data_IF_025078932137
#
_entry.id   IF_025078932137
#
_cell.length_a   1.000
_cell.length_b   1.000
_cell.length_c   1.000
_cell.angle_alpha   90.00
_cell.angle_beta   90.00
_cell.angle_gamma   90.00
#
_symmetry.space_group_name_H-M   'P 1'
#
loop_
_entity.id
_entity.type
_entity.pdbx_description
1 polymer ?
#
# COMPACT_ATOMS: atom_id res chain seq x y z
N UNK A 1 -55.48 -3.88 23.66
CA UNK A 1 -54.39 -3.58 23.44
C UNK A 1 -53.48 -4.10 23.02
N UNK A 2 -53.06 -4.05 21.62
CA UNK A 2 -51.92 -5.10 21.08
C UNK A 2 -51.36 -3.76 20.21
N UNK A 3 -49.88 -3.15 21.02
CA UNK A 3 -49.23 -2.59 20.60
C UNK A 3 -48.49 -3.18 19.65
N UNK A 4 -48.78 -3.07 18.25
CA UNK A 4 -47.92 -3.74 16.61
C UNK A 4 -47.41 -3.00 16.38
N UNK A 5 -45.95 -2.41 16.00
CA UNK A 5 -44.87 -1.85 15.59
C UNK A 5 -44.33 -0.78 16.45
N UNK A 6 -43.14 -0.90 16.35
CA UNK A 6 -42.23 -0.63 15.63
C UNK A 6 -40.63 -1.86 15.31
N UNK A 7 -40.71 -2.69 14.55
CA UNK A 7 -39.49 -3.42 14.43
C UNK A 7 -39.54 -2.84 12.64
N UNK A 8 -39.86 -1.73 12.74
CA UNK A 8 -39.14 -1.32 10.77
C UNK A 8 -38.56 0.02 11.24
N UNK A 9 -38.22 -0.11 12.53
CA UNK A 9 -37.37 1.30 13.05
C UNK A 9 -35.54 0.87 13.02
N UNK A 10 -35.51 -0.62 12.89
CA UNK A 10 -33.89 -0.78 13.56
C UNK A 10 -33.53 -1.42 11.78
N UNK A 11 -34.56 -1.96 10.62
CA UNK A 11 -33.44 -2.00 9.40
C UNK A 11 -33.34 -0.46 9.16
N UNK A 12 -33.76 0.36 9.42
CA UNK A 12 -33.48 1.84 8.37
C UNK A 12 -32.07 2.38 8.83
N UNK A 13 -31.31 1.70 10.14
CA UNK A 13 -30.22 2.43 10.69
C UNK A 13 -28.90 1.53 9.79
N UNK A 14 -29.08 0.52 9.35
CA UNK A 14 -28.16 -0.22 8.45
C UNK A 14 -27.73 0.76 7.22
N UNK A 15 -28.68 1.08 6.78
CA UNK A 15 -28.35 1.50 5.35
C UNK A 15 -27.50 2.71 5.00
N UNK A 16 -27.24 3.96 6.12
CA UNK A 16 -26.76 5.16 6.43
C UNK A 16 -25.25 4.72 6.84
N UNK A 17 -24.43 3.81 7.18
CA UNK A 17 -23.53 3.34 7.39
C UNK A 17 -22.32 3.20 6.02
N UNK A 18 -22.81 3.13 4.37
CA UNK A 18 -22.45 3.00 3.49
C UNK A 18 -22.60 4.21 3.01
N UNK A 19 -22.19 5.20 3.23
CA UNK A 19 -22.43 6.64 2.21
C UNK A 19 -21.29 7.50 2.52
N UNK A 20 -20.13 6.92 3.89
CA UNK A 20 -19.04 7.07 3.51
C UNK A 20 -18.76 7.10 2.09
N UNK A 21 -18.74 7.72 1.04
CA UNK A 21 -18.08 7.74 -0.18
C UNK A 21 -16.80 8.86 0.18
N UNK A 22 -15.66 7.66 0.43
CA UNK A 22 -14.45 8.43 0.62
C UNK A 22 -14.57 9.61 -0.70
N UNK A 23 -14.19 10.37 -0.25
CA UNK A 23 -14.16 11.69 -1.13
C UNK A 23 -13.01 11.62 -1.30
N UNK A 24 -12.93 11.81 -2.89
CA UNK A 24 -11.06 11.33 -3.38
C UNK A 24 -10.43 12.71 -2.94
N UNK A 25 -10.40 12.89 -1.70
CA UNK A 25 -9.76 13.93 -1.30
C UNK A 25 -8.56 13.66 -0.28
N UNK A 26 -7.26 13.80 -1.60
CA UNK A 26 -4.95 13.56 -1.28
C UNK A 26 -5.40 13.26 0.00
N UNK A 27 -5.59 11.94 -0.03
CA UNK A 27 -4.82 10.79 1.39
C UNK A 27 -3.61 11.00 1.73
N UNK A 28 -2.63 11.63 2.51
CA UNK A 28 -1.52 11.93 3.01
C UNK A 28 -0.49 11.03 3.08
N UNK A 29 -0.85 9.58 3.51
CA UNK A 29 -0.67 8.07 3.77
C UNK A 29 -0.03 7.70 2.29
N UNK A 30 1.05 6.84 2.27
CA UNK A 30 1.15 5.63 1.53
C UNK A 30 -0.22 4.93 0.70
N UNK A 31 -0.29 4.64 -0.51
CA UNK A 31 -1.70 4.01 -0.57
C UNK A 31 -1.20 2.76 -0.34
N UNK A 32 -0.91 1.72 0.41
CA UNK A 32 -0.74 0.41 0.47
C UNK A 32 -1.83 -0.16 -0.25
N UNK A 33 -2.96 -0.09 -0.31
CA UNK A 33 -3.88 -0.94 -0.17
C UNK A 33 -5.06 -0.32 -1.56
N UNK A 34 -5.71 -1.25 -2.17
CA UNK A 34 -6.55 -1.26 -3.22
C UNK A 34 -8.15 -1.73 -2.85
N UNK A 35 -9.04 -1.68 -3.74
CA UNK A 35 -10.46 -2.07 -3.63
C UNK A 35 -11.02 -3.39 -2.91
N UNK A 36 -9.57 -4.02 -3.29
CA UNK A 36 -10.06 -6.08 -2.89
C UNK A 36 -9.46 -6.27 -1.61
N UNK A 37 -10.08 -6.61 -1.02
CA UNK A 37 -10.51 -7.02 0.54
C UNK A 37 -9.33 -8.60 0.77
N UNK A 38 -9.58 -9.18 -0.25
CA UNK A 38 -8.15 -10.05 0.42
C UNK A 38 -7.30 -9.99 -0.02
N UNK A 39 -6.39 -9.47 -0.55
CA UNK A 39 -5.28 -9.16 -1.32
C UNK A 39 -5.09 -8.03 -0.48
N UNK A 40 -5.57 -6.99 0.18
CA UNK A 40 -5.61 -6.00 1.08
C UNK A 40 -4.81 -6.93 2.66
N UNK A 41 -5.54 -7.36 3.24
CA UNK A 41 -5.51 -8.32 3.96
C UNK A 41 -3.92 -9.00 3.96
N UNK A 42 -3.83 -9.72 2.80
CA UNK A 42 -2.14 -9.68 2.28
C UNK A 42 -0.93 -8.95 2.20
N UNK A 43 -1.73 -7.83 1.90
CA UNK A 43 -0.95 -6.53 2.18
C UNK A 43 -0.36 -6.43 3.54
N UNK A 44 -1.04 -6.05 4.48
CA UNK A 44 -0.97 -6.37 5.87
C UNK A 44 -0.31 -7.42 6.53
N UNK A 45 -0.59 -8.86 5.84
CA UNK A 45 0.38 -9.28 6.42
C UNK A 45 2.01 -9.56 5.87
N UNK A 46 2.01 -8.99 4.72
CA UNK A 46 3.29 -9.03 4.03
C UNK A 46 4.15 -7.55 4.89
N UNK A 47 3.43 -6.69 4.82
CA UNK A 47 3.82 -5.17 5.74
C UNK A 47 3.85 -6.05 7.21
N UNK A 48 3.36 -6.80 8.00
CA UNK A 48 4.06 -7.11 9.73
C UNK A 48 5.21 -8.31 9.34
N UNK A 49 5.64 -8.84 8.38
CA UNK A 49 6.47 -9.56 8.36
C UNK A 49 8.02 -8.40 7.69
N UNK A 50 7.78 -8.43 6.64
CA UNK A 50 8.91 -7.43 6.58
C UNK A 50 9.18 -6.37 7.58
N UNK A 51 8.46 -5.68 8.28
CA UNK A 51 9.17 -5.04 9.93
C UNK A 51 9.39 -5.98 10.39
N UNK A 52 9.29 -7.39 10.62
CA UNK A 52 9.85 -8.13 11.75
C UNK A 52 11.32 -9.11 10.89
N UNK A 53 11.51 -8.44 9.49
CA UNK A 53 12.15 -9.27 8.74
C UNK A 53 12.52 -10.26 8.55
N UNK A 54 10.93 -10.61 8.63
CA UNK A 54 10.94 -12.22 7.91
C UNK A 54 10.57 -12.59 6.13
N UNK A 55 11.43 -11.90 5.39
CA UNK A 55 11.74 -11.34 4.40
C UNK A 55 10.97 -12.99 3.29
N UNK A 56 11.49 -14.11 3.40
CA UNK A 56 10.47 -15.10 2.83
C UNK A 56 8.86 -14.89 2.93
N UNK A 57 8.73 -14.98 4.05
CA UNK A 57 6.98 -14.56 4.29
C UNK A 57 6.63 -13.39 3.92
N UNK A 58 7.01 -12.41 3.97
CA UNK A 58 6.83 -10.86 3.56
C UNK A 58 6.53 -10.86 1.78
N UNK A 59 7.36 -11.21 1.13
CA UNK A 59 7.67 -11.85 -0.17
C UNK A 59 6.45 -12.69 -0.77
N UNK A 60 6.32 -13.73 0.04
CA UNK A 60 4.95 -14.70 -0.14
C UNK A 60 3.65 -13.73 -0.42
N UNK A 61 3.39 -13.14 1.30
CA UNK A 61 2.50 -12.00 1.05
C UNK A 61 2.29 -11.60 0.12
N UNK A 62 3.45 -10.64 0.02
CA UNK A 62 3.44 -9.96 -1.63
C UNK A 62 3.24 -9.80 -2.95
N UNK A 63 3.48 -11.00 -2.84
CA UNK A 63 3.58 -12.03 -4.37
C UNK A 63 1.77 -12.29 -3.92
N UNK A 64 1.15 -13.34 -3.54
CA UNK A 64 -0.07 -13.69 -3.39
C UNK A 64 -1.03 -12.61 -3.39
N UNK A 65 -0.70 -10.97 -2.73
CA UNK A 65 -1.72 -10.02 -2.73
C UNK A 65 -1.60 -9.42 -4.25
N UNK A 66 -0.42 -9.66 -5.79
CA UNK A 66 -0.30 -9.30 -6.94
C UNK A 66 -1.42 -10.36 -7.79
N UNK A 67 -1.21 -11.60 -7.15
CA UNK A 67 -1.78 -12.88 -7.59
C UNK A 67 -3.64 -12.63 -7.69
N UNK A 68 -3.82 -12.02 -6.80
CA UNK A 68 -5.47 -11.11 -6.71
C UNK A 68 -5.63 -9.77 -7.15
N UNK A 69 -4.37 -8.75 -6.49
CA UNK A 69 -5.04 -7.62 -7.19
C UNK A 69 -3.20 -7.14 -7.50
N UNK A 70 -3.36 -7.34 -9.44
CA UNK A 70 -2.53 -6.80 -9.73
C UNK A 70 -2.04 -5.17 -9.80
N UNK A 71 -3.13 -4.70 -9.32
CA UNK A 71 -2.76 -3.13 -9.23
C UNK A 71 -2.23 -2.47 -8.64
N UNK A 72 -1.76 -3.08 -7.27
CA UNK A 72 -0.86 -2.69 -5.90
C UNK A 72 0.67 -2.18 -6.07
N UNK A 73 0.87 -1.20 -6.58
CA UNK A 73 2.19 -0.58 -6.41
C UNK A 73 3.23 -0.94 -5.55
N UNK A 74 2.33 -0.48 -4.26
CA UNK A 74 3.07 -0.68 -3.38
C UNK A 74 3.74 -2.05 -2.95
N UNK A 75 2.98 -3.22 -3.44
CA UNK A 75 3.33 -4.99 -3.35
C UNK A 75 4.12 -5.06 -4.22
N UNK A 76 3.95 -4.04 -5.77
CA UNK A 76 5.63 -3.86 -6.50
C UNK A 76 6.95 -3.87 -6.10
N UNK A 77 6.92 -2.25 -5.45
CA UNK A 77 7.78 -1.29 -4.43
C UNK A 77 8.54 -2.64 -3.57
N UNK A 78 7.51 -3.16 -2.65
CA UNK A 78 8.65 -3.90 -1.37
C UNK A 78 9.18 -5.47 -2.23
N UNK A 79 8.44 -6.01 -3.29
CA UNK A 79 8.87 -7.18 -3.75
C UNK A 79 10.02 -6.77 -4.99
N UNK A 80 10.20 -5.63 -5.46
CA UNK A 80 11.77 -5.53 -6.02
C UNK A 80 12.96 -5.18 -5.37
N UNK A 81 12.42 -4.75 -3.86
CA UNK A 81 13.79 -4.10 -2.82
C UNK A 81 13.96 -6.17 -2.26
N UNK A 82 12.80 -7.05 -2.29
CA UNK A 82 13.32 -8.73 -1.81
C UNK A 82 13.86 -9.32 -2.96
N UNK A 83 13.23 -9.12 -4.30
CA UNK A 83 14.08 -9.42 -5.26
C UNK A 83 15.39 -9.25 -5.79
N UNK A 84 16.25 -10.33 -6.27
CA UNK A 84 17.53 -10.40 -6.26
C UNK A 84 17.70 -9.57 -8.05
N UNK A 85 18.87 -8.24 -7.91
CA UNK A 85 18.94 -7.44 -9.17
C UNK A 85 18.41 -8.52 -10.74
N UNK A 86 18.10 -8.12 -11.79
CA UNK A 86 17.76 -9.29 -12.68
C UNK A 86 16.26 -8.76 -13.50
N UNK A 87 15.54 -9.40 -14.50
CA UNK A 87 14.56 -9.72 -14.53
C UNK A 87 13.16 -9.17 -14.05
N UNK A 88 13.41 -9.86 -12.72
CA UNK A 88 12.42 -10.23 -12.06
C UNK A 88 12.06 -8.63 -11.02
N UNK A 89 13.00 -8.42 -10.21
CA UNK A 89 13.12 -6.72 -10.08
C UNK A 89 13.07 -5.55 -11.16
N UNK A 90 13.41 -5.58 -11.94
CA UNK A 90 13.04 -4.33 -13.43
C UNK A 90 11.64 -4.84 -13.63
N UNK A 91 11.11 -5.98 -13.39
CA UNK A 91 9.36 -5.88 -13.75
C UNK A 91 9.09 -4.94 -12.71
N UNK A 92 9.04 -5.43 -11.34
CA UNK A 92 8.08 -5.46 -10.18
C UNK A 92 8.32 -3.34 -10.27
N UNK A 93 9.68 -2.82 -10.38
CA UNK A 93 10.26 -1.40 -10.59
C UNK A 93 9.08 -0.87 -11.83
N UNK A 94 9.29 -1.29 -12.65
CA UNK A 94 8.58 -0.85 -14.34
C UNK A 94 6.74 -0.86 -13.54
N UNK A 95 6.27 -2.02 -12.87
CA UNK A 95 4.83 -1.55 -12.12
C UNK A 95 4.69 -0.93 -11.31
N UNK A 96 5.79 -0.65 -10.80
CA UNK A 96 5.37 -0.17 -9.36
C UNK A 96 5.54 1.60 -10.06
N UNK A 97 6.23 1.67 -10.77
CA UNK A 97 6.44 3.23 -11.58
C UNK A 97 5.15 3.42 -12.42
N UNK A 98 4.57 2.14 -12.87
CA UNK A 98 3.21 2.79 -14.03
C UNK A 98 2.04 2.87 -12.84
N UNK A 99 1.95 1.73 -11.96
CA UNK A 99 0.54 2.56 -11.06
C UNK A 99 0.76 3.40 -10.19
N UNK A 100 1.74 3.89 -9.84
CA UNK A 100 1.79 4.79 -9.19
C UNK A 100 1.46 6.29 -10.01
N UNK A 101 0.72 6.26 -10.74
CA UNK A 101 0.49 7.70 -11.63
C UNK A 101 -0.37 7.71 -10.82
N UNK A 102 -1.28 9.14 -11.03
CA UNK A 102 -2.51 9.69 -10.74
C UNK A 102 -2.73 8.89 -8.36
N UNK A 103 -1.55 8.71 -8.24
CA UNK A 103 -1.86 8.61 -6.31
C UNK A 103 -0.96 9.57 -5.91
N UNK A 104 -1.43 9.38 -4.41
CA UNK A 104 -1.12 10.70 -3.69
C UNK A 104 0.75 11.16 -3.72
N UNK A 105 1.00 12.29 -3.39
CA UNK A 105 2.76 12.68 -3.05
C UNK A 105 3.62 11.85 -3.01
N UNK A 106 2.73 10.78 -1.45
CA UNK A 106 3.66 10.11 -0.64
C UNK A 106 3.65 8.86 -1.31
N UNK A 107 3.01 8.34 -2.03
CA UNK A 107 2.81 7.13 -3.13
C UNK A 107 4.16 6.94 -3.80
N UNK A 108 4.19 8.48 -4.77
CA UNK A 108 4.79 8.83 -5.66
C UNK A 108 6.45 8.70 -4.49
N UNK A 109 6.51 9.63 -3.46
CA UNK A 109 7.67 9.29 -3.11
C UNK A 109 8.02 8.50 -2.74
N UNK A 110 7.46 7.20 -1.95
CA UNK A 110 7.91 5.76 -2.04
C UNK A 110 8.52 5.28 -3.30
N UNK A 111 7.50 5.25 -3.87
CA UNK A 111 8.61 4.94 -5.59
C UNK A 111 9.40 5.52 -5.99
N UNK A 112 10.20 6.84 -5.83
CA UNK A 112 10.95 7.12 -6.15
C UNK A 112 12.70 6.51 -5.28
N UNK A 113 12.17 5.46 -4.22
CA UNK A 113 13.35 5.09 -3.33
C UNK A 113 14.03 4.27 -4.19
N UNK A 114 12.89 3.54 -5.65
CA UNK A 114 13.70 2.41 -5.93
C UNK A 114 14.86 3.46 -7.28
N UNK A 115 14.66 4.68 -7.41
CA UNK A 115 15.38 5.38 -8.62
C UNK A 115 16.89 5.73 -8.11
N UNK A 116 17.61 5.23 -6.73
CA UNK A 116 18.93 5.22 -5.72
C UNK A 116 19.10 4.28 -6.28
N UNK A 117 20.05 4.38 -7.71
CA UNK A 117 21.22 3.16 -7.95
C UNK A 117 22.57 3.83 -6.85
N UNK A 118 22.77 3.65 -5.90
CA UNK A 118 23.97 4.20 -5.49
C UNK A 118 23.93 3.19 -4.50
N UNK A 119 25.33 2.31 -4.35
CA UNK A 119 26.01 1.04 -3.11
C UNK A 119 25.53 1.29 -2.27
N UNK A 120 25.73 0.45 -1.18
CA UNK A 120 25.18 0.09 0.35
C UNK A 120 26.29 0.88 0.96
N UNK A 121 26.05 1.64 1.88
CA UNK A 121 26.73 2.95 2.78
C UNK A 121 26.23 4.07 2.75
N UNK A 122 26.94 4.85 3.62
CA UNK A 122 26.21 6.09 3.68
C UNK A 122 25.56 7.37 3.27
N UNK A 123 26.34 6.95 1.69
CA UNK A 123 25.46 8.17 0.71
C UNK A 123 23.86 7.76 0.44
N UNK A 124 23.79 6.29 -0.01
CA UNK A 124 22.44 5.83 -0.11
C UNK A 124 21.49 6.18 1.11
N UNK A 125 22.30 5.52 2.59
CA UNK A 125 21.65 6.00 3.64
C UNK A 125 20.67 7.60 3.56
N UNK A 126 21.74 8.40 3.35
CA UNK A 126 21.46 9.52 3.51
C UNK A 126 20.87 10.01 2.25
N UNK A 127 20.87 9.76 0.80
CA UNK A 127 19.52 9.93 -0.11
C UNK A 127 18.15 9.13 0.29
N UNK A 128 18.13 8.06 0.73
CA UNK A 128 17.10 7.33 1.10
C UNK A 128 16.05 8.53 2.70
N UNK A 129 17.12 8.69 3.72
CA UNK A 129 16.32 9.49 4.68
C UNK A 129 16.10 11.11 3.74
N UNK A 130 16.52 11.36 3.23
CA UNK A 130 15.61 13.04 2.73
C UNK A 130 14.50 12.60 2.04
N UNK A 131 14.20 11.77 1.63
CA UNK A 131 13.00 11.36 0.79
C UNK A 131 12.09 10.82 1.65
N UNK A 132 12.67 10.11 2.87
CA UNK A 132 11.92 9.87 4.21
C UNK A 132 11.20 11.00 4.89
N UNK A 133 12.68 11.59 4.70
CA UNK A 133 12.28 13.24 5.61
C UNK A 133 10.99 13.97 5.04
N UNK A 134 10.92 14.08 3.46
CA UNK A 134 9.82 14.36 3.01
C UNK A 134 8.41 13.60 3.15
N UNK A 135 8.15 12.35 3.01
CA UNK A 135 7.19 11.64 3.13
C UNK A 135 6.63 12.22 4.79
N UNK A 136 7.70 12.02 5.92
CA UNK A 136 7.22 12.09 7.18
C UNK A 136 6.74 13.74 7.10
N UNK A 137 7.38 14.64 6.36
CA UNK A 137 6.75 16.63 6.56
C UNK A 137 5.21 16.14 6.31
N UNK A 138 4.91 14.96 5.06
CA UNK A 138 3.05 15.25 4.20
C UNK A 138 2.69 14.51 6.10
N UNK A 139 3.23 13.45 6.31
CA UNK A 139 2.79 12.41 7.30
C UNK A 139 3.12 12.24 8.32
N UNK A 140 3.02 13.32 9.72
CA UNK A 140 3.80 13.02 10.38
C UNK A 140 3.69 12.32 11.31
#
# INVERSE_FOLDING_TARGET
MKKLIPAILVVTVLTISCNNTSDSTDGKYIQWSGENEVANAMVGKGIFHFLNIEREKAYSFFAGSLEVDSTLFASHVVLAWLTPNGEADEMHKSKARELVKGKNENSNLMVSLLDINLPAGKERRAKRHEIWSKMHEIEP
#
